data_IF_186875748246
#
_entry.id   IF_186875748246
#
_cell.length_a   1.000
_cell.length_b   1.000
_cell.length_c   1.000
_cell.angle_alpha   90.00
_cell.angle_beta   90.00
_cell.angle_gamma   90.00
#
_symmetry.space_group_name_H-M   'P 1'
#
loop_
_entity.id
_entity.type
_entity.pdbx_description
1 polymer ?
#
# COMPACT_ATOMS: atom_id res chain seq x y z
N UNK A 1 -11.73 -4.50 2.06
CA UNK A 1 -12.10 -3.09 1.07
C UNK A 1 -10.73 -2.80 1.35
N UNK A 2 -10.49 -2.28 0.10
CA UNK A 2 -8.84 -1.85 -0.52
C UNK A 2 -8.01 -1.05 0.01
N UNK A 3 -6.83 -0.90 0.03
CA UNK A 3 -5.80 0.07 0.81
C UNK A 3 -5.36 1.61 -0.14
N UNK A 4 -5.56 0.99 -1.30
CA UNK A 4 -4.99 1.64 -2.41
C UNK A 4 -6.49 2.12 -3.30
N UNK A 5 -6.18 3.19 -4.08
CA UNK A 5 -7.68 3.18 -5.35
C UNK A 5 -7.48 2.74 -6.15
N UNK A 6 -8.25 2.37 -6.68
CA UNK A 6 -8.12 1.48 -8.31
C UNK A 6 -7.41 2.60 -9.31
N UNK A 7 -7.49 4.19 -9.28
CA UNK A 7 -7.01 4.56 -10.08
C UNK A 7 -5.10 4.82 -9.54
N UNK A 8 -4.62 4.61 -8.53
CA UNK A 8 -3.43 4.55 -7.96
C UNK A 8 -2.61 3.10 -8.67
N UNK A 9 -3.55 1.68 -8.66
CA UNK A 9 -3.14 0.60 -9.18
C UNK A 9 -2.90 0.58 -10.80
N UNK A 10 -3.71 1.32 -11.28
CA UNK A 10 -4.03 1.54 -12.78
C UNK A 10 -5.37 0.46 -12.97
N UNK A 11 -6.11 0.23 -12.30
CA UNK A 11 -7.40 -0.59 -12.96
C UNK A 11 -8.38 -0.18 -13.56
N UNK A 12 -8.50 1.07 -13.33
CA UNK A 12 -9.28 2.06 -14.51
C UNK A 12 -9.03 2.49 -15.86
N UNK A 13 -7.93 2.31 -16.19
CA UNK A 13 -7.10 2.54 -17.34
C UNK A 13 -7.20 0.65 -17.92
N UNK A 14 -7.31 -0.30 -17.51
CA UNK A 14 -7.38 -1.78 -17.56
C UNK A 14 -8.67 -1.78 -18.07
N UNK A 15 -10.00 -1.34 -17.46
CA UNK A 15 -11.28 -1.29 -17.74
C UNK A 15 -11.43 -0.40 -18.94
N UNK A 16 -10.66 0.49 -18.92
CA UNK A 16 -10.89 1.63 -20.23
C UNK A 16 -10.75 0.59 -21.83
N UNK A 17 -9.09 0.01 -21.29
CA UNK A 17 -8.61 -0.87 -22.25
C UNK A 17 -9.33 -1.84 -22.81
N UNK A 18 -10.23 -2.71 -22.22
CA UNK A 18 -11.07 -3.80 -22.26
C UNK A 18 -12.32 -3.60 -23.04
N UNK A 19 -12.93 -2.30 -22.12
CA UNK A 19 -14.17 -2.05 -23.43
C UNK A 19 -13.99 -1.97 -24.85
N UNK A 20 -12.46 -1.18 -25.01
CA UNK A 20 -12.01 -0.98 -26.16
C UNK A 20 -11.98 -2.21 -27.56
N UNK A 21 -11.66 -3.03 -26.45
CA UNK A 21 -10.95 -4.75 -26.95
C UNK A 21 -12.12 -5.62 -27.68
N UNK A 22 -13.59 -5.04 -26.68
CA UNK A 22 -14.52 -5.80 -26.42
C UNK A 22 -15.19 -5.57 -28.12
N UNK A 23 -15.29 -3.88 -28.17
CA UNK A 23 -15.68 -3.62 -29.13
C UNK A 23 -15.06 -3.93 -30.53
N UNK A 24 -13.69 -4.10 -30.42
CA UNK A 24 -13.27 -4.62 -31.32
C UNK A 24 -13.55 -6.29 -31.88
N UNK A 25 -13.99 -6.98 -30.66
CA UNK A 25 -14.03 -8.33 -31.05
C UNK A 25 -15.30 -8.71 -31.18
N UNK A 26 -16.16 -7.96 -30.59
CA UNK A 26 -17.55 -7.97 -30.87
C UNK A 26 -18.45 -9.29 -31.83
N UNK A 27 -18.04 -9.37 -33.14
CA UNK A 27 -18.30 -10.23 -33.96
C UNK A 27 -17.47 -11.81 -34.39
N UNK A 28 -16.32 -11.30 -33.67
CA UNK A 28 -15.27 -12.57 -33.85
C UNK A 28 -14.89 -13.02 -32.66
N UNK A 29 -15.10 -12.72 -31.21
CA UNK A 29 -14.90 -13.48 -30.05
C UNK A 29 -14.78 -14.67 -30.05
N UNK A 30 -15.56 -15.34 -30.29
CA UNK A 30 -16.36 -17.06 -30.06
C UNK A 30 -14.72 -17.47 -31.39
N UNK A 31 -14.69 -17.03 -32.23
CA UNK A 31 -13.59 -17.34 -33.15
C UNK A 31 -12.14 -17.73 -32.93
N UNK A 32 -11.82 -16.52 -32.66
CA UNK A 32 -10.82 -16.44 -31.29
C UNK A 32 -10.22 -17.03 -30.21
N UNK A 33 -11.42 -17.41 -29.36
CA UNK A 33 -11.34 -18.22 -28.07
C UNK A 33 -10.77 -19.88 -29.16
N UNK A 34 -11.74 -20.11 -29.67
CA UNK A 34 -11.47 -21.63 -30.12
C UNK A 34 -9.93 -21.44 -31.06
N UNK A 35 -9.50 -20.83 -31.54
CA UNK A 35 -8.48 -20.40 -32.10
C UNK A 35 -7.40 -20.44 -30.92
N UNK A 36 -7.38 -20.01 -30.06
CA UNK A 36 -6.70 -20.04 -28.66
C UNK A 36 -6.61 -20.91 -28.08
N UNK A 37 -7.44 -21.83 -27.84
CA UNK A 37 -7.53 -23.01 -26.95
C UNK A 37 -6.80 -23.90 -28.07
N UNK A 38 -7.03 -24.07 -29.13
CA UNK A 38 -6.22 -24.92 -30.17
C UNK A 38 -4.73 -24.48 -29.61
N UNK A 39 -4.31 -23.18 -30.03
CA UNK A 39 -3.00 -22.94 -29.80
C UNK A 39 -2.36 -22.90 -28.41
N UNK A 40 -3.17 -23.19 -27.36
CA UNK A 40 -2.53 -23.34 -26.31
C UNK A 40 -2.36 -24.72 -25.61
N UNK A 41 -3.10 -25.41 -26.58
CA UNK A 41 -2.76 -26.93 -25.85
C UNK A 41 -1.26 -27.26 -26.38
N UNK A 42 -0.47 -28.10 -25.04
CA UNK A 42 0.52 -28.59 -25.27
C UNK A 42 1.19 -28.99 -26.44
N UNK A 43 0.70 -30.16 -26.79
CA UNK A 43 0.79 -31.02 -28.20
C UNK A 43 0.45 -30.20 -29.45
N UNK A 44 0.53 -28.94 -29.35
CA UNK A 44 0.22 -28.03 -30.65
C UNK A 44 1.77 -27.16 -31.24
N UNK A 45 2.15 -27.17 -32.06
CA UNK A 45 3.10 -26.87 -32.55
C UNK A 45 2.82 -24.84 -32.50
N UNK A 46 1.64 -24.48 -32.46
CA UNK A 46 0.92 -23.19 -32.47
C UNK A 46 2.14 -22.33 -31.12
N UNK A 47 2.45 -21.00 -31.85
CA UNK A 47 3.25 -20.50 -31.09
C UNK A 47 2.24 -19.00 -30.60
N UNK A 48 2.29 -18.75 -29.22
CA UNK A 48 1.56 -17.46 -28.66
C UNK A 48 2.26 -16.61 -28.86
N UNK A 49 1.38 -15.33 -29.19
CA UNK A 49 2.38 -14.31 -29.90
C UNK A 49 1.61 -13.21 -28.61
N UNK A 50 2.60 -12.20 -28.18
CA UNK A 50 2.13 -10.90 -27.46
C UNK A 50 0.92 -10.50 -27.95
N UNK A 51 0.71 -9.87 -28.97
CA UNK A 51 -1.12 -9.50 -28.95
C UNK A 51 -2.02 -10.26 -28.98
N UNK A 52 -1.78 -12.21 -29.11
CA UNK A 52 -2.81 -12.96 -28.79
C UNK A 52 -3.06 -13.14 -27.15
N UNK A 53 -2.16 -12.89 -26.44
CA UNK A 53 -1.82 -12.89 -24.90
C UNK A 53 -2.55 -11.84 -24.48
N UNK A 54 -2.22 -10.72 -25.07
CA UNK A 54 -2.71 -9.62 -24.42
C UNK A 54 -4.16 -9.26 -24.70
N UNK A 55 -4.68 -9.59 -25.81
CA UNK A 55 -6.10 -9.91 -26.27
C UNK A 55 -6.72 -10.63 -25.33
N UNK A 56 -6.44 -11.77 -25.60
CA UNK A 56 -7.01 -12.41 -24.26
C UNK A 56 -7.15 -12.12 -23.14
N UNK A 57 -6.32 -11.52 -22.01
CA UNK A 57 -6.24 -10.80 -21.00
C UNK A 57 -7.37 -10.06 -20.66
N UNK A 58 -7.82 -9.39 -22.10
CA UNK A 58 -8.82 -8.26 -21.53
C UNK A 58 -10.18 -8.46 -22.49
N UNK A 59 -10.40 -9.54 -22.63
CA UNK A 59 -11.89 -10.31 -23.43
C UNK A 59 -11.81 -11.27 -22.09
N UNK A 60 -11.13 -12.10 -20.84
CA UNK A 60 -11.50 -12.72 -19.93
C UNK A 60 -12.95 -12.21 -19.54
N UNK A 61 -14.24 -12.95 -19.38
CA UNK A 61 -14.85 -12.79 -18.67
C UNK A 61 -14.90 -13.23 -17.23
N UNK A 62 -15.96 -13.31 -16.13
CA UNK A 62 -15.83 -13.90 -14.71
C UNK A 62 -16.45 -15.13 -14.80
N UNK A 63 -15.63 -15.96 -15.88
CA UNK A 63 -16.27 -17.40 -15.76
C UNK A 63 -14.87 -18.13 -15.84
N UNK A 64 -14.52 -19.69 -15.08
CA UNK A 64 -13.50 -20.74 -15.05
C UNK A 64 -12.62 -20.73 -16.54
N UNK A 65 -13.44 -20.84 -17.53
CA UNK A 65 -12.97 -21.32 -18.84
C UNK A 65 -12.16 -20.39 -19.37
N UNK A 66 -12.59 -19.18 -19.69
CA UNK A 66 -11.42 -18.21 -19.61
C UNK A 66 -9.84 -18.22 -18.82
N UNK A 67 -10.48 -18.27 -17.74
CA UNK A 67 -9.27 -18.15 -16.55
C UNK A 67 -8.14 -19.48 -16.79
N UNK A 68 -8.91 -19.92 -16.92
CA UNK A 68 -8.21 -21.49 -17.58
C UNK A 68 -7.44 -21.60 -18.87
N UNK A 69 -7.94 -21.06 -19.95
CA UNK A 69 -7.50 -20.80 -21.32
C UNK A 69 -6.57 -19.66 -21.09
N UNK A 70 -6.71 -18.56 -20.07
CA UNK A 70 -5.69 -17.71 -19.87
C UNK A 70 -4.47 -18.03 -19.11
N UNK A 71 -4.44 -18.86 -18.08
CA UNK A 71 -3.45 -19.61 -17.59
C UNK A 71 -2.89 -20.63 -18.40
N UNK A 72 -3.47 -21.63 -19.18
CA UNK A 72 -2.33 -22.28 -20.40
C UNK A 72 -1.88 -21.42 -21.38
N UNK A 73 -2.54 -20.26 -21.65
CA UNK A 73 -1.65 -19.20 -22.96
C UNK A 73 -0.27 -18.65 -22.14
N UNK A 74 -0.29 -18.38 -20.88
CA UNK A 74 0.11 -17.59 -20.08
C UNK A 74 1.96 -18.72 -19.93
N UNK A 75 1.15 -20.03 -19.33
CA UNK A 75 2.55 -20.76 -19.35
C UNK A 75 3.25 -21.32 -20.64
N UNK A 76 2.63 -21.64 -21.43
CA UNK A 76 2.95 -21.64 -22.76
C UNK A 76 3.98 -20.54 -23.33
N UNK A 77 3.05 -19.35 -23.12
CA UNK A 77 3.84 -17.72 -23.12
C UNK A 77 5.13 -18.02 -22.83
N UNK A 78 5.16 -18.29 -20.83
CA UNK A 78 6.34 -17.79 -20.02
C UNK A 78 7.77 -19.07 -20.76
N UNK A 79 7.26 -20.03 -21.08
CA UNK A 79 7.80 -21.39 -21.76
C UNK A 79 8.49 -20.76 -23.02
N UNK A 80 8.02 -20.38 -24.13
CA UNK A 80 8.40 -19.29 -25.26
C UNK A 80 9.20 -18.59 -24.96
N UNK A 81 9.30 -17.92 -24.49
CA UNK A 81 9.64 -16.21 -24.06
C UNK A 81 11.17 -16.63 -23.48
N UNK A 82 11.37 -17.49 -22.58
CA UNK A 82 12.89 -18.34 -22.31
C UNK A 82 13.21 -19.09 -23.23
N UNK A 83 12.88 -19.29 -24.24
CA UNK A 83 13.87 -19.94 -25.47
C UNK A 83 13.89 -18.47 -26.73
N UNK A 84 13.25 -18.10 -26.88
CA UNK A 84 12.84 -17.41 -28.12
C UNK A 84 13.37 -15.48 -27.64
N UNK A 85 12.73 -15.04 -26.46
CA UNK A 85 13.01 -13.71 -26.43
C UNK A 85 11.89 -12.72 -27.16
N UNK A 86 10.98 -13.31 -26.97
CA UNK A 86 9.73 -12.42 -27.30
C UNK A 86 9.58 -10.82 -27.09
N UNK A 87 9.97 -9.79 -27.29
CA UNK A 87 9.12 -8.56 -27.27
C UNK A 87 9.64 -8.00 -25.86
N UNK A 88 9.70 -7.06 -25.64
CA UNK A 88 9.92 -5.67 -24.44
C UNK A 88 8.23 -5.73 -23.65
N UNK A 89 7.68 -6.48 -24.41
CA UNK A 89 6.33 -5.95 -22.92
C UNK A 89 5.79 -6.85 -22.36
N UNK A 90 5.41 -6.02 -21.21
CA UNK A 90 5.21 -6.27 -19.65
C UNK A 90 3.91 -7.06 -19.58
N UNK A 91 4.11 -8.38 -19.42
CA UNK A 91 2.73 -8.90 -18.99
C UNK A 91 2.28 -8.75 -17.37
N UNK A 92 2.85 -9.07 -16.48
CA UNK A 92 2.79 -9.32 -15.00
C UNK A 92 1.56 -8.30 -14.04
N UNK A 93 2.05 -6.29 -14.65
CA UNK A 93 1.12 -5.95 -14.07
C UNK A 93 -0.35 -5.65 -14.77
N UNK A 94 -0.49 -6.53 -15.99
CA UNK A 94 -1.68 -6.60 -17.01
C UNK A 94 -2.86 -7.46 -16.36
N UNK A 95 -2.01 -8.90 -15.74
CA UNK A 95 -2.21 -9.58 -16.00
C UNK A 95 -2.93 -9.81 -14.28
N UNK A 96 -1.76 -9.32 -13.31
CA UNK A 96 -2.73 -8.98 -12.05
C UNK A 96 -3.95 -8.08 -12.09
N UNK A 97 -4.01 -6.98 -13.05
CA UNK A 97 -5.42 -6.51 -13.09
C UNK A 97 -6.41 -7.26 -13.81
N UNK A 98 -6.24 -7.77 -14.45
CA UNK A 98 -7.39 -8.92 -15.12
C UNK A 98 -8.09 -10.04 -13.39
N UNK A 99 -7.15 -10.06 -12.45
CA UNK A 99 -7.26 -10.89 -11.26
C UNK A 99 -8.32 -10.10 -11.30
N UNK A 100 -7.48 -8.93 -10.49
CA UNK A 100 -7.95 -8.07 -9.54
C UNK A 100 -9.78 -7.37 -10.46
N UNK A 101 -10.02 -7.45 -11.57
CA UNK A 101 -11.09 -7.02 -12.07
C UNK A 101 -12.25 -7.99 -11.98
N UNK A 102 -11.39 -9.75 -12.36
CA UNK A 102 -12.57 -10.55 -12.11
C UNK A 102 -12.70 -11.23 -10.20
N UNK A 103 -12.07 -10.44 -9.93
CA UNK A 103 -12.12 -10.70 -8.21
C UNK A 103 -11.62 -12.23 -8.15
N UNK A 104 -10.51 -13.04 -8.64
CA UNK A 104 -10.01 -14.31 -8.34
C UNK A 104 -9.00 -14.37 -7.77
N UNK A 105 -8.75 -14.25 -6.41
CA UNK A 105 -7.10 -13.80 -5.57
C UNK A 105 -6.84 -14.89 -5.33
N UNK A 106 -7.33 -16.39 -5.10
CA UNK A 106 -6.45 -17.52 -5.26
C UNK A 106 -5.65 -18.02 -6.26
N UNK A 107 -6.83 -17.65 -7.10
CA UNK A 107 -5.92 -18.03 -8.71
C UNK A 107 -4.74 -17.38 -9.32
N UNK A 108 -5.03 -16.13 -8.87
CA UNK A 108 -3.80 -14.69 -8.92
C UNK A 108 -2.67 -15.46 -8.35
N UNK A 109 -2.70 -15.86 -7.27
CA UNK A 109 -1.92 -16.16 -6.13
C UNK A 109 -1.25 -17.33 -6.31
N UNK A 110 -1.98 -18.50 -6.71
CA UNK A 110 -1.56 -19.98 -7.20
C UNK A 110 -0.14 -19.67 -8.66
N UNK A 111 -0.96 -18.58 -9.59
CA UNK A 111 0.10 -18.79 -10.91
C UNK A 111 0.97 -17.87 -10.54
N UNK A 112 1.21 -16.82 -9.51
CA UNK A 112 1.84 -15.79 -8.95
C UNK A 112 3.24 -16.93 -7.83
N UNK A 113 2.80 -17.62 -7.29
CA UNK A 113 3.54 -18.40 -6.76
C UNK A 113 4.11 -20.09 -7.70
N UNK A 114 3.56 -20.35 -8.62
CA UNK A 114 4.12 -21.12 -10.34
C UNK A 114 5.48 -20.99 -10.38
N UNK A 115 6.23 -22.00 -10.02
CA UNK A 115 7.97 -22.50 -11.00
C UNK A 115 8.30 -21.67 -12.15
N UNK A 116 7.07 -22.10 -12.74
CA UNK A 116 6.87 -21.99 -14.48
C UNK A 116 6.65 -21.00 -14.54
N UNK A 117 6.68 -19.81 -14.03
CA UNK A 117 6.31 -18.25 -14.20
C UNK A 117 7.28 -17.78 -13.44
N UNK A 118 8.21 -18.07 -12.85
CA UNK A 118 9.55 -17.42 -12.34
C UNK A 118 10.17 -16.29 -13.27
N UNK A 119 10.54 -15.11 -13.38
CA UNK A 119 11.05 -14.06 -14.28
C UNK A 119 9.29 -13.44 -14.54
N UNK A 120 8.24 -13.73 -14.63
CA UNK A 120 7.49 -13.36 -15.38
C UNK A 120 6.22 -12.28 -14.51
N UNK A 121 6.52 -12.55 -13.14
CA UNK A 121 5.87 -11.00 -12.39
C UNK A 121 6.86 -10.38 -11.76
N UNK A 122 7.87 -10.10 -11.94
CA UNK A 122 8.97 -9.45 -11.56
C UNK A 122 9.09 -8.16 -11.77
N UNK A 123 8.01 -7.48 -11.41
CA UNK A 123 7.63 -5.77 -11.87
C UNK A 123 7.17 -5.31 -10.33
N UNK A 124 7.52 -4.38 -9.95
CA UNK A 124 6.83 -3.73 -8.69
C UNK A 124 5.81 -3.68 -8.37
N UNK A 125 4.91 -3.70 -10.05
CA UNK A 125 3.45 -3.02 -9.63
C UNK A 125 2.86 -4.43 -9.83
N UNK A 126 3.59 -5.35 -10.39
CA UNK A 126 2.60 -6.55 -10.47
C UNK A 126 2.30 -7.03 -8.67
N UNK A 127 3.39 -7.14 -7.72
CA UNK A 127 3.34 -7.47 -6.46
C UNK A 127 2.02 -6.63 -5.93
N UNK A 128 2.19 -5.42 -6.44
CA UNK A 128 1.65 -4.10 -5.45
C UNK A 128 -0.02 -4.46 -5.81
N UNK A 129 -0.32 -5.17 -7.03
CA UNK A 129 -1.70 -4.90 -7.41
C UNK A 129 -1.71 -6.28 -7.04
N UNK A 130 -1.17 -7.80 -6.80
CA UNK A 130 -1.55 -8.67 -5.89
C UNK A 130 -1.62 -8.77 -4.78
N UNK A 131 -1.07 -8.09 -3.58
CA UNK A 131 -1.20 -7.68 -2.56
C UNK A 131 -2.24 -7.28 -2.46
N UNK A 132 -2.47 -5.78 -3.37
CA UNK A 132 -4.09 -4.94 -2.83
C UNK A 132 -4.80 -6.08 -2.95
N UNK A 133 -5.15 -6.99 -4.35
CA UNK A 133 -6.35 -7.80 -4.62
C UNK A 133 -6.44 -8.53 -3.01
N UNK A 134 -5.00 -9.46 -2.53
CA UNK A 134 -5.19 -10.33 -1.16
C UNK A 134 -5.83 -9.69 -0.16
N UNK A 135 -5.15 -8.41 -0.23
CA UNK A 135 -5.67 -7.94 1.41
C UNK A 135 -7.22 -7.32 1.10
N UNK A 136 -7.98 -6.79 0.20
CA UNK A 136 -9.55 -6.75 -0.52
C UNK A 136 -10.13 -7.64 0.04
N UNK A 137 -9.54 -8.58 0.29
CA UNK A 137 -10.19 -10.32 0.15
C UNK A 137 -9.92 -10.94 1.24
N UNK A 138 -9.38 -10.31 2.08
CA UNK A 138 -8.72 -10.66 3.53
C UNK A 138 -7.84 -11.81 3.72
N UNK A 139 -7.01 -12.34 2.53
CA UNK A 139 -6.34 -13.27 2.46
C UNK A 139 -4.89 -12.51 3.06
N UNK A 140 -4.84 -12.09 4.14
CA UNK A 140 -3.69 -11.70 4.91
C UNK A 140 -2.62 -12.32 5.20
N UNK A 141 -2.39 -14.06 5.06
CA UNK A 141 -1.19 -14.71 4.94
C UNK A 141 -0.97 -14.63 3.78
N UNK A 142 -1.30 -14.78 3.07
CA UNK A 142 -0.88 -14.75 1.79
C UNK A 142 -0.10 -13.23 1.48
N UNK A 143 -0.62 -12.38 1.93
CA UNK A 143 -0.12 -11.19 1.31
C UNK A 143 1.61 -11.47 2.05
N UNK A 144 1.86 -11.62 3.47
CA UNK A 144 2.91 -11.60 3.94
C UNK A 144 3.88 -12.87 3.01
N UNK A 145 3.46 -13.85 2.57
CA UNK A 145 4.09 -14.72 1.99
C UNK A 145 4.43 -14.36 0.10
N UNK A 146 3.51 -13.67 -0.03
CA UNK A 146 3.88 -12.35 -1.10
C UNK A 146 5.14 -11.70 -1.21
N UNK A 147 5.04 -10.63 -0.29
CA UNK A 147 5.99 -10.19 0.57
C UNK A 147 7.33 -10.82 0.64
N UNK A 148 7.59 -11.88 1.54
CA UNK A 148 8.76 -12.85 1.78
C UNK A 148 9.32 -12.98 0.17
N UNK A 149 8.64 -13.77 -0.54
CA UNK A 149 8.94 -13.51 -2.07
C UNK A 149 9.60 -12.41 -2.76
N UNK A 150 8.90 -11.15 -2.67
CA UNK A 150 9.62 -10.22 -3.12
C UNK A 150 10.93 -9.83 -2.41
N UNK A 151 11.16 -9.61 -1.23
CA UNK A 151 12.28 -9.55 -0.24
C UNK A 151 13.33 -10.72 -0.40
N UNK A 152 13.17 -11.86 -0.76
CA UNK A 152 14.05 -12.55 -1.21
C UNK A 152 14.67 -12.63 -2.71
N UNK A 153 13.52 -11.79 -3.69
CA UNK A 153 13.91 -11.72 -5.24
C UNK A 153 14.95 -10.64 -5.27
N UNK A 154 14.66 -9.83 -4.46
CA UNK A 154 15.08 -7.92 -4.39
C UNK A 154 14.82 -7.32 -5.45
N UNK A 155 13.64 -7.42 -6.11
CA UNK A 155 13.23 -7.35 -7.34
C UNK A 155 13.54 -6.01 -7.48
N UNK A 156 14.36 -5.32 -8.84
CA UNK A 156 14.51 -4.37 -9.35
C UNK A 156 15.84 -3.54 -8.07
N UNK A 157 16.24 -4.47 -7.46
CA UNK A 157 17.75 -3.93 -6.68
C UNK A 157 16.60 -3.49 -5.42
N UNK A 158 15.43 -3.57 -4.86
CA UNK A 158 14.93 -2.89 -3.44
C UNK A 158 14.24 -4.35 -3.12
N UNK A 159 15.02 -4.56 -1.76
CA UNK A 159 14.74 -5.46 -0.66
C UNK A 159 13.70 -4.35 -0.26
N UNK A 160 13.50 -3.50 -0.39
CA UNK A 160 11.85 -3.27 0.84
C UNK A 160 11.21 -2.23 0.23
N UNK A 161 10.07 -2.51 -1.20
CA UNK A 161 9.65 -1.45 -1.82
C UNK A 161 8.42 -1.11 -0.91
N UNK A 162 8.72 0.27 -1.11
CA UNK A 162 7.65 0.77 -0.36
C UNK A 162 6.30 0.51 0.09
N UNK A 163 5.31 0.37 -1.50
CA UNK A 163 4.01 0.06 -1.36
C UNK A 163 3.82 -1.15 -0.76
N UNK A 164 5.13 -2.56 -1.05
CA UNK A 164 4.94 -3.40 -0.11
C UNK A 164 4.61 -3.57 1.15
N UNK A 165 5.78 -2.46 1.30
CA UNK A 165 5.73 -2.73 2.93
C UNK A 165 4.65 -2.09 3.94
N UNK A 166 4.09 -1.07 3.35
CA UNK A 166 2.90 -0.25 3.61
C UNK A 166 1.84 -1.57 3.60
N UNK A 167 1.38 -2.34 2.88
CA UNK A 167 0.45 -3.44 2.36
C UNK A 167 0.41 -4.61 3.82
N UNK A 168 2.09 -4.81 3.75
CA UNK A 168 2.57 -5.92 4.36
C UNK A 168 2.02 -5.76 6.43
N UNK A 169 2.42 -4.28 6.49
CA UNK A 169 2.32 -3.83 7.65
C UNK A 169 0.88 -3.90 8.44
N UNK A 170 -0.35 -3.08 7.44
CA UNK A 170 -1.22 -3.81 7.29
C UNK A 170 -2.32 -4.52 7.33
N UNK A 171 -1.74 -5.69 6.78
CA UNK A 171 -1.69 -7.13 6.82
C UNK A 171 -1.73 -7.46 8.05
N UNK A 172 -1.00 -7.38 8.99
CA UNK A 172 -0.13 -7.90 9.89
C UNK A 172 -0.79 -7.17 10.95
N UNK A 173 -1.79 -5.51 10.94
CA UNK A 173 -2.32 -5.03 12.01
C UNK A 173 -3.64 -5.98 11.36
N UNK A 174 -4.08 -6.38 10.66
CA UNK A 174 -5.77 -6.77 10.35
C UNK A 174 -5.65 -7.91 11.03
N UNK A 175 -4.25 -8.77 10.55
CA UNK A 175 -4.19 -10.57 11.84
C UNK A 175 -4.56 -9.89 13.13
N UNK A 176 -4.19 -9.29 14.09
CA UNK A 176 -3.44 -8.72 15.39
C UNK A 176 -3.08 -10.22 15.73
N UNK A 177 -2.53 -11.29 15.72
CA UNK A 177 -1.82 -12.01 16.31
C UNK A 177 -0.54 -11.91 17.31
N UNK A 178 -0.34 -12.37 18.03
CA UNK A 178 1.15 -12.16 18.36
C UNK A 178 2.26 -12.83 17.13
N UNK A 179 2.28 -13.86 16.36
CA UNK A 179 2.93 -14.08 15.31
C UNK A 179 3.05 -12.88 14.03
N UNK A 180 1.96 -12.17 14.52
CA UNK A 180 1.61 -11.04 13.16
C UNK A 180 2.68 -9.99 13.79
N UNK A 181 2.73 -9.62 15.46
CA UNK A 181 3.20 -8.73 15.64
C UNK A 181 4.74 -8.92 15.80
N UNK A 182 5.10 -10.25 15.75
CA UNK A 182 6.68 -10.69 15.95
C UNK A 182 7.30 -10.33 14.85
N UNK A 183 6.27 -10.47 13.20
CA UNK A 183 6.84 -10.70 12.34
C UNK A 183 6.73 -8.58 11.91
N UNK A 184 6.21 -7.53 12.22
CA UNK A 184 6.14 -6.69 12.07
C UNK A 184 7.15 -6.08 12.93
N UNK A 185 7.41 -6.12 13.76
CA UNK A 185 8.90 -6.16 14.77
C UNK A 185 9.86 -6.26 14.29
N UNK A 186 9.99 -7.52 13.76
CA UNK A 186 11.31 -7.95 13.07
C UNK A 186 11.31 -6.77 11.52
N UNK A 187 10.30 -6.97 10.86
CA UNK A 187 10.35 -6.19 9.76
C UNK A 187 10.88 -4.53 10.01
N UNK A 188 10.66 -3.91 11.01
CA UNK A 188 10.17 -2.95 11.51
C UNK A 188 12.32 -2.66 12.09
N UNK A 189 12.45 -3.38 12.43
CA UNK A 189 13.89 -3.63 12.72
C UNK A 189 14.95 -3.77 11.91
N UNK A 190 14.57 -4.55 10.45
CA UNK A 190 15.69 -4.62 9.77
C UNK A 190 15.52 -3.24 8.69
N UNK A 191 13.59 -2.41 8.63
CA UNK A 191 13.79 -1.45 7.82
C UNK A 191 14.80 -0.19 8.46
N UNK A 192 14.74 -0.30 9.90
CA UNK A 192 15.47 0.59 10.64
C UNK A 192 16.98 0.15 10.39
N UNK A 193 17.53 -0.95 10.55
CA UNK A 193 19.17 -1.19 10.40
C UNK A 193 19.27 -1.00 8.93
N UNK A 194 18.58 -0.85 7.55
CA UNK A 194 19.16 -0.72 6.49
C UNK A 194 19.10 1.04 6.14
N UNK A 195 18.44 1.69 6.91
CA UNK A 195 18.75 3.10 6.57
C UNK A 195 17.16 3.24 6.12
N UNK A 196 16.22 2.74 6.01
CA UNK A 196 15.19 3.03 5.13
C UNK A 196 14.37 4.10 5.79
N UNK A 197 14.06 5.37 5.57
CA UNK A 197 13.23 6.19 6.00
C UNK A 197 11.63 5.51 5.99
N UNK A 198 11.41 5.42 7.34
CA UNK A 198 9.76 4.58 7.96
C UNK A 198 8.75 5.70 6.90
N UNK A 199 7.73 4.77 6.30
CA UNK A 199 6.85 5.65 5.83
C UNK A 199 5.70 5.60 6.66
N UNK A 200 5.47 6.96 6.64
CA UNK A 200 4.18 7.40 7.35
C UNK A 200 3.10 6.45 7.77
N UNK A 201 2.29 5.55 6.81
CA UNK A 201 1.62 4.30 6.84
C UNK A 201 1.84 3.46 7.64
N UNK A 202 3.06 3.10 6.89
CA UNK A 202 3.59 1.90 7.70
C UNK A 202 4.06 1.45 9.29
N UNK A 203 4.58 2.69 9.85
CA UNK A 203 4.15 3.19 10.40
C UNK A 203 3.40 3.36 11.53
N UNK A 204 2.02 4.16 11.24
CA UNK A 204 0.93 3.98 12.27
C UNK A 204 0.41 2.74 11.98
N UNK A 205 0.43 1.75 11.14
CA UNK A 205 0.03 0.30 11.27
C UNK A 205 0.99 -0.51 11.70
N UNK A 206 2.31 -0.14 12.27
CA UNK A 206 2.95 -1.17 13.01
C UNK A 206 3.14 -0.32 14.53
N UNK A 207 2.55 0.84 15.08
CA UNK A 207 2.61 1.39 16.13
C UNK A 207 1.31 1.16 16.39
N UNK A 208 0.48 1.31 15.92
CA UNK A 208 -1.19 0.50 16.31
C UNK A 208 -1.40 -0.76 16.17
N UNK A 209 -0.73 -1.93 16.32
CA UNK A 209 -0.48 -2.93 16.13
C UNK A 209 0.36 -3.26 17.27
N UNK A 210 1.53 -3.06 17.87
CA UNK A 210 2.12 -2.75 18.70
C UNK A 210 1.06 -2.44 20.17
N UNK A 211 0.05 -1.35 19.99
CA UNK A 211 -0.69 -1.04 21.15
C UNK A 211 -1.87 -1.99 21.48
N UNK A 212 -2.37 -2.62 20.22
CA UNK A 212 -3.17 -3.74 20.10
C UNK A 212 -2.73 -5.32 21.03
N UNK A 213 -1.20 -4.91 21.00
CA UNK A 213 -0.53 -6.03 21.83
C UNK A 213 0.16 -5.73 23.25
N UNK A 214 -0.30 -4.42 23.62
CA UNK A 214 -0.19 -4.17 24.64
C UNK A 214 1.22 -3.84 24.97
N UNK A 215 1.99 -3.24 23.88
CA UNK A 215 3.38 -2.84 23.83
C UNK A 215 3.40 -1.96 23.68
N UNK A 216 2.72 -0.88 24.42
CA UNK A 216 2.80 0.92 23.98
C UNK A 216 4.27 1.60 23.90
N UNK A 217 5.11 0.76 24.65
CA UNK A 217 6.93 1.65 24.67
C UNK A 217 7.19 1.31 23.35
N UNK A 218 7.24 0.41 22.34
CA UNK A 218 7.49 0.15 21.17
C UNK A 218 6.49 1.05 20.38
N UNK A 219 5.43 1.06 20.09
CA UNK A 219 4.25 1.95 19.73
C UNK A 219 5.16 3.94 19.81
N UNK A 220 5.32 3.87 20.85
CA UNK A 220 6.06 5.55 21.06
C UNK A 220 7.38 5.54 20.28
N UNK A 221 8.35 4.59 20.45
CA UNK A 221 9.32 4.32 19.58
C UNK A 221 9.01 4.43 18.01
N UNK A 222 8.53 3.89 17.29
CA UNK A 222 7.58 3.89 16.12
C UNK A 222 7.50 4.82 15.59
N UNK A 223 6.67 5.29 16.35
CA UNK A 223 6.18 6.96 15.89
C UNK A 223 7.01 8.19 16.20
N UNK A 224 8.29 7.85 17.60
CA UNK A 224 8.67 9.07 17.33
C UNK A 224 9.92 9.38 15.99
N UNK A 225 10.18 8.29 15.36
CA UNK A 225 11.37 7.90 14.48
C UNK A 225 10.66 8.48 13.13
N UNK A 226 9.02 9.02 12.78
CA UNK A 226 8.48 9.69 11.87
C UNK A 226 8.63 11.09 11.83
N UNK A 227 8.92 11.17 10.59
CA UNK A 227 9.03 12.84 10.60
C UNK A 227 8.11 13.62 10.44
N UNK A 228 6.97 13.15 10.16
CA UNK A 228 5.38 14.04 10.41
C UNK A 228 4.55 13.60 10.94
N UNK A 229 5.07 14.45 11.79
CA UNK A 229 4.25 14.42 13.81
C UNK A 229 3.39 14.94 14.02
N UNK A 230 3.02 15.99 13.03
CA UNK A 230 1.37 16.75 13.13
C UNK A 230 0.10 16.13 12.42
N UNK A 231 0.33 14.75 11.84
CA UNK A 231 -0.69 13.82 11.22
C UNK A 231 -1.58 13.65 12.12
N UNK A 232 -2.92 13.68 11.91
CA UNK A 232 -4.07 13.32 12.54
C UNK A 232 -3.50 11.43 13.29
N UNK A 233 -3.59 10.61 12.34
CA UNK A 233 -3.58 9.37 12.70
C UNK A 233 -1.87 9.27 14.09
N UNK A 234 -0.97 9.98 13.48
CA UNK A 234 0.13 9.53 14.37
C UNK A 234 0.00 10.50 15.72
N UNK A 235 -1.07 11.97 15.86
CA UNK A 235 -1.25 12.38 17.00
C UNK A 235 -2.04 11.23 17.95
N UNK A 236 -3.12 10.76 17.63
CA UNK A 236 -4.03 9.97 17.75
C UNK A 236 -3.45 8.61 18.42
N UNK A 237 -2.38 7.96 17.96
CA UNK A 237 -1.95 6.77 18.21
C UNK A 237 -0.69 7.09 19.13
N UNK A 238 -0.20 8.37 19.35
CA UNK A 238 0.83 8.88 20.23
C UNK A 238 -0.02 9.31 21.79
N UNK A 239 -1.35 9.98 21.72
CA UNK A 239 -2.35 10.14 22.75
C UNK A 239 -2.65 8.64 23.41
N UNK A 240 -3.44 7.99 22.48
CA UNK A 240 -3.41 6.24 23.13
C UNK A 240 -2.33 5.82 23.59
N UNK A 241 -1.37 5.73 22.87
CA UNK A 241 0.17 5.22 23.87
C UNK A 241 0.42 5.70 25.11
N UNK A 242 0.74 7.04 24.86
CA UNK A 242 0.83 7.61 26.32
C UNK A 242 -0.16 7.45 27.64
N UNK A 243 -1.84 7.38 27.01
CA UNK A 243 -2.88 7.12 27.92
C UNK A 243 -2.35 5.09 28.59
N UNK A 244 -2.05 4.52 27.63
CA UNK A 244 -1.72 2.85 28.10
C UNK A 244 -0.76 2.91 28.82
N UNK A 245 0.48 3.78 28.61
CA UNK A 245 1.56 4.01 29.86
C UNK A 245 1.24 4.30 30.87
N UNK A 246 0.08 4.81 31.46
CA UNK A 246 -0.22 5.64 32.56
C UNK A 246 0.71 7.03 32.79
N UNK A 247 0.92 7.47 31.82
CA UNK A 247 1.44 8.93 31.39
C UNK A 247 0.32 9.90 30.92
N UNK A 248 -1.05 10.31 31.04
CA UNK A 248 -1.62 10.86 30.40
C UNK A 248 -1.44 12.52 30.68
N UNK A 249 -0.82 12.71 31.69
CA UNK A 249 -0.43 14.07 32.04
C UNK A 249 0.37 14.63 30.78
N UNK A 250 1.32 14.13 29.98
CA UNK A 250 2.16 14.03 28.75
C UNK A 250 1.37 13.97 27.70
N UNK A 251 -0.47 13.96 27.38
CA UNK A 251 -0.97 14.11 26.56
C UNK A 251 -1.72 15.31 26.18
N UNK A 252 -1.19 16.59 27.24
CA UNK A 252 -1.83 17.96 27.25
C UNK A 252 -1.12 18.94 26.50
N UNK A 253 -0.23 18.78 26.09
CA UNK A 253 0.56 19.09 25.02
C UNK A 253 0.48 19.23 23.70
N UNK A 254 0.24 17.88 23.79
CA UNK A 254 -0.50 17.04 21.87
C UNK A 254 -1.66 17.83 21.94
N UNK A 255 -2.23 17.62 23.01
CA UNK A 255 -4.36 18.18 22.98
C UNK A 255 -4.56 19.91 23.04
N UNK A 256 -3.50 20.56 23.71
CA UNK A 256 -3.50 22.42 23.50
C UNK A 256 -2.96 22.81 22.17
N UNK A 257 -1.74 21.96 21.37
CA UNK A 257 -1.13 22.50 20.57
C UNK A 257 -2.34 22.38 19.14
N UNK A 258 -3.31 21.31 19.25
CA UNK A 258 -4.28 21.05 17.98
C UNK A 258 -5.26 22.00 18.22
N UNK A 259 -5.70 22.62 19.56
CA UNK A 259 -6.53 23.55 19.56
C UNK A 259 -5.82 25.13 19.08
N UNK A 260 -4.40 25.00 19.07
CA UNK A 260 -4.16 26.56 18.84
C UNK A 260 -3.56 26.71 17.02
N UNK A 261 -3.60 25.55 16.67
CA UNK A 261 -3.52 25.24 15.18
C UNK A 261 -4.70 25.63 14.57
N UNK A 262 -5.07 27.25 14.12
CA UNK A 262 -6.05 27.81 13.41
C UNK A 262 -5.33 28.55 12.36
N UNK A 263 -4.79 27.29 11.36
CA UNK A 263 -4.19 28.18 10.07
C UNK A 263 -5.62 27.06 9.08
N UNK A 264 -5.88 28.78 8.58
CA UNK A 264 -7.29 28.01 7.20
C UNK A 264 -6.82 27.48 6.23
N UNK A 265 -5.65 26.53 6.02
CA UNK A 265 -5.23 26.32 4.73
C UNK A 265 -4.89 24.83 5.68
N UNK A 266 -4.19 24.06 7.05
CA UNK A 266 -4.50 22.93 6.97
C UNK A 266 -5.66 22.29 8.15
N UNK A 267 -5.95 21.01 7.54
CA UNK A 267 -7.40 20.72 7.75
C UNK A 267 -7.19 20.35 9.03
N UNK A 268 -8.05 20.83 9.78
CA UNK A 268 -8.34 20.72 11.24
C UNK A 268 -7.93 19.95 11.99
N UNK A 269 -7.05 19.93 13.12
CA UNK A 269 -6.52 18.96 13.76
C UNK A 269 -7.32 17.95 14.84
N UNK A 270 -7.84 16.83 14.26
CA UNK A 270 -9.03 15.91 14.63
C UNK A 270 -8.42 15.09 15.69
N UNK A 271 -9.25 14.44 16.88
CA UNK A 271 -9.09 13.59 17.43
C UNK A 271 -10.09 12.36 17.43
N UNK A 272 -9.97 10.92 17.66
CA UNK A 272 -11.11 10.14 17.65
C UNK A 272 -11.79 9.88 18.80
N UNK A 273 -12.75 9.68 19.11
CA UNK A 273 -13.90 9.78 19.97
C UNK A 273 -13.34 8.70 21.07
N UNK A 274 -13.08 7.47 20.67
CA UNK A 274 -12.59 6.37 21.09
C UNK A 274 -11.14 6.50 21.92
N UNK A 275 -10.29 7.35 21.35
CA UNK A 275 -8.42 7.58 22.13
C UNK A 275 -9.34 8.86 23.15
N UNK A 276 -9.85 9.82 22.93
CA UNK A 276 -10.57 10.46 24.36
C UNK A 276 -10.79 10.37 25.34
N UNK A 277 -11.76 8.82 24.79
CA UNK A 277 -12.50 7.85 26.42
C UNK A 277 -11.23 6.99 26.81
N UNK A 278 -10.26 6.57 26.03
CA UNK A 278 -9.02 5.87 26.13
C UNK A 278 -7.91 6.69 27.39
N UNK A 279 -7.93 8.25 27.22
CA UNK A 279 -7.52 8.91 28.02
C UNK A 279 -8.12 9.13 29.19
N UNK A 280 -9.62 9.80 29.12
CA UNK A 280 -9.88 9.69 29.91
C UNK A 280 -10.22 8.65 31.15
N UNK A 281 -10.18 7.58 30.83
CA UNK A 281 -10.50 6.27 31.42
C UNK A 281 -9.29 6.19 32.01
N UNK A 282 -7.61 6.20 31.44
CA UNK A 282 -6.55 6.36 32.26
C UNK A 282 -5.92 7.56 33.07
N UNK A 283 -6.82 8.62 32.96
CA UNK A 283 -6.98 9.60 34.24
C UNK A 283 -8.00 9.33 35.18
N UNK A 284 -9.03 8.95 34.95
CA UNK A 284 -9.72 8.48 36.06
C UNK A 284 -8.98 7.28 37.13
N UNK A 285 -8.30 6.31 36.52
CA UNK A 285 -7.54 5.57 37.20
C UNK A 285 -6.17 6.14 37.88
N UNK A 286 -5.68 7.18 37.85
CA UNK A 286 -5.14 7.94 38.69
C UNK A 286 -5.52 8.76 39.99
N UNK A 287 -6.68 8.95 39.98
CA UNK A 287 -7.03 9.27 40.89
C UNK A 287 -6.21 10.80 41.63
N UNK A 288 -6.24 11.79 40.51
CA UNK A 288 -5.74 12.85 40.50
C UNK A 288 -7.00 14.01 40.12
N UNK A 289 -7.51 14.89 41.27
CA UNK A 289 -8.73 15.59 40.57
C UNK A 289 -8.47 16.97 40.39
N UNK A 290 -7.18 17.44 40.00
CA UNK A 290 -6.18 18.36 39.06
C UNK A 290 -6.38 18.27 38.12
N UNK A 291 -5.61 17.02 37.62
CA UNK A 291 -5.69 16.63 36.20
C UNK A 291 -7.01 16.26 35.42
N UNK A 292 -7.93 15.71 36.19
CA UNK A 292 -9.37 15.34 35.95
C UNK A 292 -10.26 16.65 35.48
N UNK A 293 -10.41 17.83 36.59
CA UNK A 293 -11.04 19.00 35.78
C UNK A 293 -10.04 20.01 34.72
N UNK A 294 -8.63 19.42 34.57
CA UNK A 294 -7.84 20.29 33.25
C UNK A 294 -8.58 19.31 32.08
N UNK A 295 -8.21 18.07 31.99
CA UNK A 295 -9.09 17.16 31.34
C UNK A 295 -10.29 17.29 30.80
N UNK A 296 -11.24 17.20 31.61
CA UNK A 296 -12.54 17.72 30.95
C UNK A 296 -12.87 19.58 30.27
N UNK A 297 -12.17 20.66 30.93
CA UNK A 297 -12.21 21.61 30.71
C UNK A 297 -11.54 21.05 29.26
N UNK A 298 -10.87 21.12 28.49
CA UNK A 298 -10.31 20.19 27.60
C UNK A 298 -10.71 19.79 26.50
N UNK A 299 -11.58 18.77 26.94
CA UNK A 299 -12.28 18.18 26.20
C UNK A 299 -13.47 18.76 25.86
N UNK A 300 -13.90 19.55 27.06
CA UNK A 300 -15.11 20.70 26.39
C UNK A 300 -15.06 21.50 25.38
N UNK A 301 -13.67 22.02 25.58
CA UNK A 301 -13.14 22.68 24.16
C UNK A 301 -12.77 22.44 22.85
N UNK A 302 -12.08 20.93 23.29
CA UNK A 302 -12.22 20.10 21.42
C UNK A 302 -13.83 19.86 20.95
N UNK A 303 -14.47 19.77 22.12
CA UNK A 303 -16.08 19.63 21.36
C UNK A 303 -16.21 20.43 21.35
N UNK A 304 -16.80 21.48 21.63
CA UNK A 304 -17.07 22.69 21.26
C UNK A 304 -16.76 23.94 19.98
N UNK A 305 -15.04 23.12 19.99
CA UNK A 305 -14.09 23.49 18.43
C UNK A 305 -14.33 22.52 17.41
N UNK A 306 -15.40 21.17 17.66
CA UNK A 306 -15.28 20.10 16.11
C UNK A 306 -14.18 19.76 16.33
N UNK A 307 -13.34 19.83 17.25
CA UNK A 307 -11.78 18.51 16.75
C UNK A 307 -12.14 16.88 17.34
N UNK A 308 -13.16 17.04 17.60
CA UNK A 308 -13.48 15.25 17.62
C UNK A 308 -14.61 14.65 16.99
N UNK A 309 -13.43 13.63 16.34
CA UNK A 309 -14.48 12.88 15.10
C UNK A 309 -15.43 11.32 16.00
N UNK A 310 -16.40 11.27 15.30
CA UNK A 310 -16.99 9.51 15.88
C UNK A 310 -16.47 8.97 14.68
N UNK A 311 -15.19 9.04 14.17
CA UNK A 311 -14.81 7.96 12.80
C UNK A 311 -14.05 7.09 13.91
N UNK A 312 -13.90 6.06 13.75
CA UNK A 312 -13.06 5.12 14.65
C UNK A 312 -11.49 5.23 13.97
N UNK A 313 -10.44 4.60 14.89
CA UNK A 313 -9.20 5.23 14.28
C UNK A 313 -9.01 3.83 13.25
N UNK A 314 -9.30 2.84 13.11
CA UNK A 314 -9.02 1.64 12.12
C UNK A 314 -9.67 2.28 10.81
N UNK A 315 -10.92 2.96 10.78
CA UNK A 315 -11.45 3.76 8.99
C UNK A 315 -10.44 4.96 8.95
N UNK A 316 -9.97 5.32 10.14
CA UNK A 316 -8.93 6.48 9.50
C UNK A 316 -7.60 5.99 8.85
N UNK A 317 -6.84 4.53 9.73
CA UNK A 317 -6.02 3.76 8.99
C UNK A 317 -5.71 3.77 8.04
N UNK A 318 -7.26 2.57 7.86
CA UNK A 318 -7.22 2.15 6.78
C UNK A 318 -7.92 3.27 5.62
N UNK A 319 -7.94 4.07 5.61
CA UNK A 319 -7.97 5.14 4.29
C UNK A 319 -7.93 4.84 3.52
N UNK A 320 -8.21 5.16 1.95
CA UNK A 320 -7.95 5.01 0.42
C UNK A 320 -6.62 6.01 0.42
N UNK A 321 -5.63 5.13 -0.16
CA UNK A 321 -4.24 6.12 -0.52
C UNK A 321 -4.75 5.91 -2.33
N UNK A 322 -5.43 7.43 -2.34
CA UNK A 322 -5.52 8.48 -3.78
C UNK A 322 -4.13 8.36 -4.26
N UNK A 323 -3.86 7.81 -5.85
CA UNK A 323 -2.75 8.14 -6.43
C UNK A 323 -2.39 9.74 -5.98
N UNK A 324 -0.98 9.94 -6.07
CA UNK A 324 -0.59 11.20 -6.31
C UNK A 324 -1.35 11.48 -6.96
N UNK A 325 -2.23 12.55 -6.94
CA UNK A 325 -2.16 13.50 -8.49
C UNK A 325 -1.14 14.64 -7.82
N UNK A 326 0.45 14.37 -8.87
CA UNK A 326 0.80 15.53 -9.36
C UNK A 326 0.40 16.46 -10.37
N UNK A 327 -0.76 17.18 -8.65
CA UNK A 327 -1.01 18.80 -8.69
C UNK A 327 0.23 19.15 -9.60
N UNK A 328 -0.45 19.94 -10.86
CA UNK A 328 1.04 20.47 -11.17
C UNK A 328 1.54 21.01 -10.42
N UNK A 329 3.07 20.79 -10.54
CA UNK A 329 3.79 21.63 -10.55
C UNK A 329 4.02 22.67 -10.75
N UNK A 330 3.78 23.89 -9.95
CA UNK A 330 3.95 25.22 -10.62
C UNK A 330 5.50 25.31 -11.38
N UNK A 331 5.65 26.11 -12.59
CA UNK A 331 7.12 25.92 -12.82
C UNK A 331 7.65 26.70 -11.71
N UNK A 332 8.56 26.16 -11.52
CA UNK A 332 9.81 26.62 -10.75
C UNK A 332 10.09 27.73 -11.58
N UNK A 333 9.84 28.60 -11.32
CA UNK A 333 10.46 30.54 -11.84
C UNK A 333 11.97 29.93 -11.73
N UNK A 334 12.64 29.91 -12.38
CA UNK A 334 14.08 29.52 -12.81
C UNK A 334 14.58 31.18 -12.02
N UNK A 335 14.80 31.44 -11.27
CA UNK A 335 15.44 32.31 -10.55
C UNK A 335 16.96 32.42 -11.30
N UNK A 336 17.06 33.33 -12.46
CA UNK A 336 18.56 33.15 -12.33
C UNK A 336 19.53 33.57 -11.40
N UNK A 337 20.25 32.83 -10.36
CA UNK A 337 21.18 33.24 -10.06
C UNK A 337 22.66 33.52 -11.05
N UNK A 338 22.55 34.66 -11.43
CA UNK A 338 24.01 35.05 -11.51
C UNK A 338 25.00 34.63 -11.33
N UNK A 339 26.10 34.16 -12.54
CA UNK A 339 27.46 34.36 -12.83
C UNK A 339 28.16 34.39 -11.62
N UNK A 340 28.65 33.50 -11.06
CA UNK A 340 29.99 33.88 -10.00
C UNK A 340 30.86 32.44 -9.98
N UNK A 341 32.25 32.86 -10.86
CA UNK A 341 33.84 32.23 -10.28
C UNK A 341 33.87 31.21 -11.33
N UNK A 342 34.06 31.15 -12.57
CA UNK A 342 35.12 30.62 -13.41
C UNK A 342 36.49 29.66 -12.68
N UNK A 343 37.05 29.09 -12.02
CA UNK A 343 38.51 29.00 -11.45
C UNK A 343 39.12 29.15 -12.70
N UNK A 344 40.47 30.21 -12.95
CA UNK A 344 41.06 29.91 -14.11
C UNK A 344 41.96 28.79 -13.74
N UNK A 345 42.61 28.43 -14.64
CA UNK A 345 43.58 27.38 -14.87
C UNK A 345 43.62 25.68 -15.34
N UNK A 346 42.80 25.72 -16.27
CA UNK A 346 42.72 24.10 -17.17
C UNK A 346 42.44 24.42 -18.74
N UNK A 347 42.66 25.03 -19.17
CA UNK A 347 42.46 24.79 -20.50
C UNK A 347 43.66 24.33 -21.59
N UNK A 348 44.64 23.93 -21.08
CA UNK A 348 45.69 23.03 -21.68
C UNK A 348 45.46 21.33 -21.05
N UNK A 349 44.72 20.56 -21.47
CA UNK A 349 44.63 19.23 -22.15
C UNK A 349 43.29 18.31 -21.80
N UNK A 350 43.82 17.85 -23.70
CA UNK A 350 42.67 17.14 -24.31
C UNK A 350 41.82 18.11 -25.51
#
# INVERSE_FOLDING_TARGET
RTLYSPAAIGVDNYTKARERIKIQFANVEDKFRSKMLDFATRDSNSMIFTEDLKHMIHLVEENDEDLDLVRKMMLKFSSQNRELRFGSFIFGPVVMRMYYFVNRPKEAYEIFMNPEMDGFFDQLMSFHILMDLLFKNEMYNEVIEVFDVIQKKQVQGSKFPKNAVVLVLAACYKLNTPESYNYAKNLWSELTKFGHYPMRRAGTFAAALALNQNSPHVALEILGSLKQQSYVTIRNLKIAALADLNRPDDTFPILRGALQTDSAVDRKHTFSEEIIARVKSSIEKLDKPDVVQEFDQLENRLRTLNHITLEPLDKQLCSEIAAVTTTAREPRVRQDRRSQQLRPGLEDMF
#
